data_IF_184554667586
#
_entry.id   IF_184554667586
#
_cell.length_a   1.000
_cell.length_b   1.000
_cell.length_c   1.000
_cell.angle_alpha   90.00
_cell.angle_beta   90.00
_cell.angle_gamma   90.00
#
_symmetry.space_group_name_H-M   'P 1'
#
loop_
_entity.id
_entity.type
_entity.pdbx_description
1 polymer ?
#
# COMPACT_ATOMS: atom_id res chain seq x y z
N UNK A 1 -10.15 11.24 8.36
CA UNK A 1 -10.96 10.43 7.15
C UNK A 1 -10.26 8.82 7.09
N UNK A 2 -11.11 7.66 7.07
CA UNK A 2 -10.59 6.49 7.17
C UNK A 2 -10.11 6.07 5.33
N UNK A 3 -9.09 5.41 4.56
CA UNK A 3 -9.26 4.98 3.74
C UNK A 3 -8.62 2.87 3.93
N UNK A 4 -9.39 2.94 2.69
CA UNK A 4 -9.43 1.16 2.52
C UNK A 4 -8.34 1.04 1.40
N UNK A 5 -7.25 0.13 2.42
CA UNK A 5 -5.97 -0.26 1.28
C UNK A 5 -6.34 -1.50 0.95
N UNK A 6 -5.90 -1.63 -0.79
CA UNK A 6 -6.11 -2.56 -1.38
C UNK A 6 -5.12 -3.94 -2.06
N UNK A 7 -5.08 -5.41 -2.01
CA UNK A 7 -3.95 -5.84 -2.58
C UNK A 7 -2.67 -5.35 -3.44
N UNK A 8 -3.40 -4.77 -4.26
CA UNK A 8 -2.43 -4.60 -5.30
C UNK A 8 -1.36 -3.38 -4.66
N UNK A 9 -1.69 -2.71 -3.93
CA UNK A 9 -0.30 -1.87 -3.29
C UNK A 9 0.10 -2.45 -2.48
N UNK A 10 -0.05 -3.84 -1.75
CA UNK A 10 0.96 -4.23 -0.74
C UNK A 10 1.50 -5.33 -2.10
N UNK A 11 1.14 -5.83 -2.82
CA UNK A 11 1.58 -6.37 -3.76
C UNK A 11 2.99 -5.82 -4.71
N UNK A 12 2.75 -4.51 -4.83
CA UNK A 12 3.57 -4.27 -5.25
C UNK A 12 5.07 -3.75 -4.79
N UNK A 13 4.38 -2.94 -3.47
CA UNK A 13 5.33 -2.94 -2.20
C UNK A 13 6.42 -3.67 -1.95
N UNK A 14 6.04 -5.12 -2.14
CA UNK A 14 6.82 -6.59 -1.71
C UNK A 14 7.39 -7.32 -2.88
N UNK A 15 6.53 -6.84 -4.46
CA UNK A 15 7.55 -7.79 -5.61
C UNK A 15 8.37 -7.05 -5.97
N UNK A 16 7.86 -6.01 -5.99
CA UNK A 16 8.71 -4.39 -7.07
C UNK A 16 10.74 -4.66 -6.46
N UNK A 17 11.31 -5.69 -6.94
CA UNK A 17 12.69 -5.37 -7.06
C UNK A 17 13.61 -4.19 -7.78
N UNK A 18 13.56 -3.82 -8.38
CA UNK A 18 13.74 -2.28 -8.93
C UNK A 18 13.26 -0.98 -7.62
N UNK A 19 13.89 -0.22 -7.11
CA UNK A 19 13.91 0.11 -6.51
C UNK A 19 13.16 1.87 -6.99
N UNK A 20 13.54 2.17 -8.13
CA UNK A 20 13.14 2.99 -8.98
C UNK A 20 11.76 2.80 -9.42
N UNK A 21 11.23 1.81 -9.79
CA UNK A 21 9.67 1.20 -9.76
C UNK A 21 8.96 1.07 -8.24
N UNK A 22 10.00 1.10 -7.01
CA UNK A 22 9.02 0.57 -5.98
C UNK A 22 8.70 2.36 -5.08
N UNK A 23 9.42 2.94 -5.50
CA UNK A 23 9.62 4.28 -4.29
C UNK A 23 8.56 5.55 -4.57
N UNK A 24 7.76 5.18 -6.26
CA UNK A 24 6.36 6.05 -6.08
C UNK A 24 5.60 5.28 -5.52
N UNK A 25 5.80 4.24 -4.99
CA UNK A 25 4.29 3.11 -4.04
C UNK A 25 4.81 3.36 -2.77
N UNK A 26 5.91 3.37 -2.55
CA UNK A 26 6.72 3.81 -0.71
C UNK A 26 6.11 5.31 -0.56
N UNK A 27 6.35 5.80 -1.04
CA UNK A 27 6.27 7.52 -1.00
C UNK A 27 4.39 7.71 -0.97
N UNK A 28 3.76 6.70 -1.48
CA UNK A 28 2.37 6.92 -2.01
C UNK A 28 1.74 6.39 -0.39
N UNK A 29 2.20 5.21 0.02
CA UNK A 29 2.26 4.53 1.38
C UNK A 29 2.38 5.18 2.09
N UNK A 30 3.79 6.10 2.53
CA UNK A 30 3.69 6.62 3.59
C UNK A 30 2.91 8.16 4.10
N UNK A 31 2.45 8.62 2.81
CA UNK A 31 1.99 9.57 2.58
C UNK A 31 0.13 9.09 2.95
N UNK A 32 -0.53 7.95 3.10
CA UNK A 32 -1.58 7.54 3.29
C UNK A 32 -1.52 7.87 4.72
N UNK A 33 -0.46 6.51 5.45
CA UNK A 33 -0.34 6.67 6.84
C UNK A 33 0.23 8.12 7.45
N UNK A 34 0.37 8.74 6.74
CA UNK A 34 0.51 10.11 7.30
C UNK A 34 -0.78 10.71 7.60
N UNK A 35 -2.05 11.15 6.35
CA UNK A 35 -2.77 11.85 6.06
C UNK A 35 -3.63 10.91 6.68
N UNK A 36 -4.05 9.89 6.57
CA UNK A 36 -5.08 8.99 6.65
C UNK A 36 -5.11 8.01 7.75
N UNK A 37 -6.06 7.01 8.63
CA UNK A 37 -6.42 6.34 9.23
C UNK A 37 -6.41 4.92 8.64
N UNK A 38 -5.81 4.50 7.58
CA UNK A 38 -5.98 2.79 6.81
C UNK A 38 -6.89 1.94 7.40
N UNK A 39 -7.16 1.30 6.60
CA UNK A 39 -7.81 -0.02 6.85
C UNK A 39 -8.17 -0.94 5.63
N UNK A 40 -7.43 -2.40 6.12
CA UNK A 40 -7.82 -3.80 4.90
C UNK A 40 -8.72 -4.32 5.63
N UNK A 41 -9.36 -5.20 4.76
CA UNK A 41 -10.00 -6.67 4.74
C UNK A 41 -10.01 -7.86 4.84
N UNK A 42 -9.94 -8.88 5.27
CA UNK A 42 -9.55 -10.39 5.48
C UNK A 42 -9.47 -10.65 4.24
N UNK A 43 -10.08 -10.40 3.27
CA UNK A 43 -9.83 -11.08 1.85
C UNK A 43 -8.83 -10.45 1.03
N UNK A 44 -8.42 -9.22 0.98
CA UNK A 44 -7.27 -8.36 0.67
C UNK A 44 -5.97 -8.89 1.77
N UNK A 45 -6.15 -9.35 2.54
CA UNK A 45 -5.05 -10.38 3.47
C UNK A 45 -4.94 -11.96 3.17
N UNK A 46 -6.20 -12.46 2.33
CA UNK A 46 -6.02 -13.75 1.68
C UNK A 46 -5.11 -13.97 0.13
N UNK A 47 -5.41 -12.94 -0.20
CA UNK A 47 -4.85 -12.30 -1.79
C UNK A 47 -3.71 -12.42 -1.71
#
# INVERSE_FOLDING_TARGET
MKIFIDAPLLIYLNTLTDSRDRIPYENFYIDILTKYKPYTDVLVLDE
#
